data_IF_260494575962
#
_entry.id   IF_260494575962
#
_cell.length_a   1.000
_cell.length_b   1.000
_cell.length_c   1.000
_cell.angle_alpha   90.00
_cell.angle_beta   90.00
_cell.angle_gamma   90.00
#
_symmetry.space_group_name_H-M   'P 1'
#
loop_
_entity.id
_entity.type
_entity.pdbx_description
1 polymer ?
#
# COMPACT_ATOMS: atom_id res chain seq x y z
N UNK A 1 -8.39 0.61 -15.25
CA UNK A 1 -6.87 0.26 -15.02
C UNK A 1 -6.03 2.09 -14.78
N UNK A 2 -6.46 2.68 -16.00
CA UNK A 2 -5.71 3.98 -16.21
C UNK A 2 -6.27 5.14 -15.01
N UNK A 3 -7.32 5.37 -15.00
CA UNK A 3 -8.23 5.75 -13.80
C UNK A 3 -6.97 5.58 -12.31
N UNK A 4 -6.51 4.57 -12.35
CA UNK A 4 -6.07 3.98 -10.65
C UNK A 4 -4.62 4.33 -10.95
N UNK A 5 -3.97 4.05 -11.93
CA UNK A 5 -2.48 4.98 -12.36
C UNK A 5 -2.77 6.02 -12.23
N UNK A 6 -3.64 7.01 -12.48
CA UNK A 6 -3.61 8.44 -12.71
C UNK A 6 -4.03 8.77 -11.27
N UNK A 7 -4.87 8.00 -9.99
CA UNK A 7 -4.98 8.32 -9.34
C UNK A 7 -4.16 8.32 -8.12
N UNK A 8 -3.26 7.44 -8.12
CA UNK A 8 -2.23 7.12 -6.79
C UNK A 8 -1.00 7.94 -7.24
N UNK A 9 -0.73 8.09 -8.61
CA UNK A 9 0.54 8.52 -9.21
C UNK A 9 2.26 8.40 -7.54
N UNK A 10 3.08 8.78 -7.67
CA UNK A 10 4.37 8.11 -7.32
C UNK A 10 3.98 7.87 -5.89
N UNK A 11 4.47 7.41 -5.21
CA UNK A 11 4.81 7.04 -3.75
C UNK A 11 5.68 8.28 -2.92
N UNK A 12 5.69 9.26 -2.19
CA UNK A 12 6.18 10.34 -1.69
C UNK A 12 7.67 9.65 -0.78
N UNK A 13 8.33 9.25 -1.46
CA UNK A 13 9.65 9.02 -1.36
C UNK A 13 10.69 9.95 -0.59
N UNK A 14 10.91 10.63 -0.09
CA UNK A 14 11.67 11.92 0.30
C UNK A 14 12.07 11.21 1.81
N UNK A 15 13.68 11.73 1.50
CA UNK A 15 14.92 11.56 1.94
C UNK A 15 14.98 11.74 3.66
N UNK A 16 14.19 10.31 4.03
CA UNK A 16 13.77 10.52 5.70
C UNK A 16 14.53 8.74 5.98
N UNK A 17 14.68 8.78 7.45
CA UNK A 17 14.06 7.71 8.24
C UNK A 17 13.99 6.62 7.53
N UNK A 18 14.02 5.36 7.66
CA UNK A 18 12.70 4.32 7.19
C UNK A 18 11.71 4.40 8.04
N UNK A 19 11.42 4.64 9.37
CA UNK A 19 10.02 4.90 10.19
C UNK A 19 8.45 6.51 9.27
N UNK A 20 10.24 7.11 8.70
CA UNK A 20 9.42 8.67 7.88
C UNK A 20 9.15 8.10 6.68
N UNK A 21 9.63 7.36 6.07
CA UNK A 21 9.40 6.41 4.72
C UNK A 21 8.25 5.29 4.66
N UNK A 22 8.35 4.50 6.01
CA UNK A 22 6.78 3.75 5.93
C UNK A 22 5.47 4.17 6.43
N UNK A 23 6.07 5.48 7.19
CA UNK A 23 4.31 6.17 7.85
C UNK A 23 4.33 6.78 6.90
N UNK A 24 4.89 8.11 6.04
CA UNK A 24 4.59 8.59 4.81
C UNK A 24 4.12 7.71 3.97
N UNK A 25 4.09 6.74 3.75
CA UNK A 25 3.80 5.77 2.49
C UNK A 25 2.36 5.18 2.82
N UNK A 26 2.20 4.99 4.11
CA UNK A 26 1.02 4.48 4.75
C UNK A 26 -0.04 5.48 4.54
N UNK A 27 0.44 6.76 5.17
CA UNK A 27 -0.50 7.79 5.25
C UNK A 27 -0.96 8.11 3.70
N UNK A 28 -0.25 8.04 2.70
CA UNK A 28 -0.41 8.48 1.43
C UNK A 28 -1.26 7.49 0.67
N UNK A 29 -0.92 6.15 1.20
CA UNK A 29 -1.80 5.12 0.90
C UNK A 29 -3.51 5.26 1.35
N UNK A 30 -3.43 5.62 2.84
CA UNK A 30 -4.68 5.75 3.34
C UNK A 30 -5.45 7.07 2.60
N UNK A 31 -4.70 8.00 2.43
CA UNK A 31 -5.60 9.23 1.75
C UNK A 31 -5.87 9.05 0.21
N UNK A 32 -5.05 8.53 -0.27
CA UNK A 32 -5.55 7.56 -1.91
C UNK A 32 -6.87 6.45 -2.05
N UNK A 33 -6.61 5.88 -1.37
CA UNK A 33 -7.73 4.84 -1.17
C UNK A 33 -9.07 5.47 -0.99
N UNK A 34 -8.87 6.22 0.07
CA UNK A 34 -10.31 7.42 0.53
C UNK A 34 -10.70 8.28 -0.42
N UNK A 35 -10.02 8.44 -1.51
CA UNK A 35 -10.68 9.73 -2.34
C UNK A 35 -11.72 9.47 -3.25
N UNK A 36 -12.81 10.04 -3.30
CA UNK A 36 -13.91 9.40 -3.84
C UNK A 36 -13.84 8.92 -5.01
N UNK A 37 -14.52 7.21 -4.95
CA UNK A 37 -14.16 6.59 -6.20
C UNK A 37 -13.42 5.51 -6.31
N UNK A 38 -12.12 5.93 -5.75
CA UNK A 38 -10.45 4.75 -5.55
C UNK A 38 -11.03 3.81 -4.87
N UNK A 39 -10.98 4.03 -3.96
CA UNK A 39 -11.21 2.61 -2.92
C UNK A 39 -11.99 1.70 -3.35
N UNK A 40 -13.03 2.14 -3.90
CA UNK A 40 -14.20 1.26 -4.48
C UNK A 40 -13.77 0.26 -6.09
N UNK A 41 -13.25 1.44 -6.79
CA UNK A 41 -12.79 1.28 -7.88
C UNK A 41 -11.38 -0.11 -7.40
N UNK A 42 -10.69 0.05 -6.87
CA UNK A 42 -9.57 -0.48 -6.68
C UNK A 42 -10.01 -1.76 -6.08
N UNK A 43 -10.84 -2.43 -4.64
CA UNK A 43 -11.68 -3.33 -4.60
C UNK A 43 -11.99 -4.02 -5.74
N UNK A 44 -12.61 -3.56 -6.61
CA UNK A 44 -13.85 -4.14 -7.90
C UNK A 44 -12.87 -4.68 -8.79
N UNK A 45 -11.60 -4.02 -8.99
CA UNK A 45 -10.39 -4.34 -9.82
C UNK A 45 -9.58 -5.44 -9.38
N UNK A 46 -9.59 -5.80 -8.10
CA UNK A 46 -8.29 -6.92 -7.09
C UNK A 46 -9.77 -8.29 -7.22
N UNK A 47 -10.97 -7.73 -7.06
CA UNK A 47 -12.17 -8.73 -7.29
C UNK A 47 -11.92 -9.84 -8.61
N UNK A 48 -11.75 -8.81 -9.53
CA UNK A 48 -11.74 -9.24 -11.11
C UNK A 48 -10.25 -9.91 -11.42
N UNK A 49 -9.54 -9.60 -10.82
CA UNK A 49 -8.19 -9.58 -11.14
C UNK A 49 -8.31 -11.53 -10.58
N UNK A 50 -8.80 -11.86 -9.18
CA UNK A 50 -8.45 -13.42 -8.78
C UNK A 50 -9.10 -14.63 -9.74
N UNK A 51 -10.13 -13.75 -10.83
CA UNK A 51 -10.69 -14.89 -11.67
C UNK A 51 -10.09 -14.41 -13.18
N UNK A 52 -9.61 -13.49 -13.27
CA UNK A 52 -8.67 -13.12 -14.54
C UNK A 52 -7.19 -13.37 -14.50
N UNK A 53 -6.56 -13.90 -14.73
CA UNK A 53 -4.93 -13.95 -14.89
C UNK A 53 -4.03 -12.99 -15.87
N UNK A 54 -4.84 -12.94 -16.74
CA UNK A 54 -4.36 -11.26 -17.81
C UNK A 54 -4.59 -10.26 -16.82
N UNK A 55 -5.63 -10.01 -16.23
CA UNK A 55 -5.77 -8.81 -15.52
C UNK A 55 -4.66 -8.81 -14.42
N UNK A 56 -4.14 -9.84 -13.77
CA UNK A 56 -3.31 -9.84 -12.35
C UNK A 56 -1.84 -9.91 -13.10
N UNK A 57 -1.57 -10.33 -14.20
CA UNK A 57 -0.21 -9.80 -15.01
C UNK A 57 -0.13 -8.63 -15.35
N UNK A 58 -1.33 -7.50 -15.65
CA UNK A 58 -1.18 -5.92 -15.64
C UNK A 58 -1.15 -5.71 -14.41
N UNK A 59 -1.48 -5.70 -13.60
CA UNK A 59 -1.81 -5.26 -12.33
C UNK A 59 -0.38 -5.52 -11.15
N UNK A 60 0.09 -6.88 -11.43
CA UNK A 60 1.80 -7.51 -11.36
C UNK A 60 3.05 -5.86 -11.68
N UNK A 61 2.66 -6.12 -13.01
CA UNK A 61 3.92 -5.34 -13.52
C UNK A 61 3.57 -4.15 -14.10
N UNK A 62 2.23 -3.66 -14.38
CA UNK A 62 1.96 -2.33 -14.71
C UNK A 62 2.01 -1.49 -13.12
N UNK A 63 1.08 -1.97 -12.24
CA UNK A 63 0.79 -0.80 -11.02
C UNK A 63 1.27 -1.19 -10.16
N UNK A 64 1.70 -2.42 -9.19
CA UNK A 64 2.58 -2.91 -8.32
C UNK A 64 3.83 -2.55 -8.64
N UNK A 65 4.30 -3.50 -9.45
CA UNK A 65 6.42 -3.17 -9.68
C UNK A 65 6.76 -1.69 -9.31
N UNK A 66 5.85 -0.82 -9.88
CA UNK A 66 6.83 0.68 -9.99
C UNK A 66 6.58 1.00 -8.44
N UNK A 67 5.65 0.17 -7.67
CA UNK A 67 5.15 0.75 -6.23
C UNK A 67 6.66 -0.25 -5.56
N UNK A 68 6.59 -1.24 -5.68
CA UNK A 68 7.33 -2.34 -4.59
C UNK A 68 9.01 -2.02 -5.50
N UNK A 69 9.46 -1.73 -6.44
CA UNK A 69 10.60 -1.31 -6.63
C UNK A 69 11.24 0.02 -5.93
N UNK A 70 10.39 1.08 -6.12
CA UNK A 70 10.62 1.88 -5.73
C UNK A 70 10.99 2.29 -3.75
N UNK A 71 9.79 0.90 -3.25
CA UNK A 71 9.66 0.95 -1.91
C UNK A 71 11.28 -0.09 -1.47
N UNK A 72 12.03 -0.74 -2.76
CA UNK A 72 12.50 -1.85 -2.20
C UNK A 72 14.11 -1.07 -2.27
N UNK A 73 14.30 -0.12 -2.94
CA UNK A 73 15.33 0.89 -3.17
C UNK A 73 15.57 1.81 -2.26
N UNK A 74 14.12 2.29 -1.40
CA UNK A 74 14.29 3.61 -0.52
C UNK A 74 14.18 2.51 0.52
N UNK A 75 14.04 1.23 1.01
CA UNK A 75 14.01 0.57 2.09
C UNK A 75 15.08 -0.27 2.28
N UNK A 76 15.84 -0.65 0.65
CA UNK A 76 17.11 -1.97 0.99
C UNK A 76 16.59 -2.81 1.60
N UNK A 77 15.44 -3.32 1.04
CA UNK A 77 14.47 -4.75 1.55
C UNK A 77 14.86 -5.42 0.54
N UNK A 78 14.76 -6.75 1.03
CA UNK A 78 14.34 -7.74 -0.33
C UNK A 78 12.85 -7.99 -0.84
N UNK A 79 12.58 -8.09 -2.07
CA UNK A 79 11.04 -8.27 -2.37
C UNK A 79 10.27 -8.81 -1.93
N UNK A 80 10.14 -9.94 -1.15
CA UNK A 80 9.03 -10.78 -0.24
C UNK A 80 8.57 -9.51 0.93
N UNK A 81 9.84 -8.98 1.31
CA UNK A 81 9.37 -8.20 2.57
C UNK A 81 8.79 -6.90 2.30
N UNK A 82 9.11 -6.22 0.92
CA UNK A 82 8.44 -5.22 0.11
C UNK A 82 6.55 -5.10 0.25
N UNK A 83 6.71 -6.78 -0.80
CA UNK A 83 5.32 -6.95 -1.16
C UNK A 83 4.74 -7.38 0.44
N UNK A 84 4.93 -7.49 1.39
CA UNK A 84 3.99 -8.30 2.54
C UNK A 84 3.82 -6.65 3.61
N UNK A 85 4.76 -5.68 3.34
CA UNK A 85 4.52 -4.43 3.71
C UNK A 85 3.41 -4.05 2.96
N UNK A 86 3.31 -3.86 1.29
CA UNK A 86 2.19 -3.30 0.36
C UNK A 86 0.98 -4.29 0.99
N UNK A 87 1.14 -5.16 1.00
CA UNK A 87 -0.15 -6.38 1.18
C UNK A 87 -0.87 -6.23 2.53
N UNK A 88 -0.20 -5.87 3.85
CA UNK A 88 -0.39 -5.72 4.96
C UNK A 88 -1.04 -4.06 5.00
N UNK A 89 -0.56 -3.17 4.39
CA UNK A 89 -1.19 -1.57 4.75
C UNK A 89 -2.05 -1.74 3.42
N UNK A 90 -2.19 -1.91 2.39
CA UNK A 90 -3.37 -1.42 1.21
C UNK A 90 -4.67 -2.75 1.82
N UNK A 91 -4.15 -4.11 2.01
CA UNK A 91 -5.00 -5.23 2.63
C UNK A 91 -5.89 -4.52 3.33
N UNK A 92 -4.99 -4.01 4.86
CA UNK A 92 -6.38 -3.80 5.70
C UNK A 92 -6.88 -2.55 5.27
N UNK A 93 -6.27 -1.21 4.37
CA UNK A 93 -7.07 -0.01 4.06
C UNK A 93 -8.41 -0.42 3.54
N UNK A 94 -8.42 -1.07 2.49
CA UNK A 94 -9.43 -1.84 1.88
C UNK A 94 -10.33 -2.65 2.32
N UNK A 95 -10.01 -3.45 3.42
CA UNK A 95 -10.75 -4.90 4.18
C UNK A 95 -11.33 -3.47 5.35
N UNK A 96 -11.10 -2.45 5.43
CA UNK A 96 -11.88 -1.35 6.59
C UNK A 96 -12.85 -1.06 6.11
N UNK A 97 -12.55 -0.52 4.45
CA UNK A 97 -12.90 -0.12 4.14
C UNK A 97 -14.17 -0.60 3.73
N UNK A 98 -14.28 -1.98 3.34
CA UNK A 98 -15.47 -2.79 2.63
C UNK A 98 -16.17 -3.28 4.51
N UNK A 99 -15.59 -3.36 5.02
CA UNK A 99 -16.14 -3.56 7.00
C UNK A 99 -17.18 -2.38 7.09
N UNK A 100 -16.77 -1.18 6.80
CA UNK A 100 -17.47 0.22 7.32
C UNK A 100 -18.42 1.16 6.06
N UNK A 101 -18.14 0.78 5.01
CA UNK A 101 -18.52 1.63 3.57
C UNK A 101 -17.78 3.36 3.79
N UNK A 102 -16.85 3.06 4.25
CA UNK A 102 -15.91 4.44 4.39
C UNK A 102 -14.55 4.30 4.61
N UNK A 103 -13.60 5.65 4.56
CA UNK A 103 -12.27 5.33 4.60
C UNK A 103 -11.81 5.07 5.88
N UNK A 104 -10.99 4.75 6.17
CA UNK A 104 -10.37 4.33 7.36
C UNK A 104 -9.91 5.85 8.39
N UNK A 105 -10.11 6.22 9.54
CA UNK A 105 -10.34 7.35 10.38
C UNK A 105 -8.79 7.75 10.58
N UNK A 106 -8.44 8.84 10.85
CA UNK A 106 -6.98 9.26 11.09
C UNK A 106 -5.98 8.57 12.07
N UNK A 107 -7.22 8.77 13.25
CA UNK A 107 -6.95 7.94 14.11
C UNK A 107 -6.57 6.48 14.20
N UNK A 108 -7.08 5.41 13.25
CA UNK A 108 -7.25 4.16 13.44
C UNK A 108 -5.53 4.08 12.51
N UNK A 109 -5.71 5.42 11.28
CA UNK A 109 -4.31 5.22 10.19
C UNK A 109 -3.08 5.43 11.24
N UNK A 110 -3.27 6.47 12.21
CA UNK A 110 -1.90 6.56 13.04
C UNK A 110 -1.86 4.99 13.87
N UNK A 111 -2.87 4.23 14.33
CA UNK A 111 -2.58 3.10 15.03
C UNK A 111 -1.97 2.60 14.17
N UNK A 112 -2.36 2.14 12.86
CA UNK A 112 -1.87 1.64 11.80
C UNK A 112 -0.53 1.38 11.41
N UNK A 113 0.35 3.03 11.40
CA UNK A 113 1.82 2.66 11.10
C UNK A 113 2.19 2.75 12.57
N UNK A 114 2.10 2.95 13.29
CA UNK A 114 2.46 2.58 14.63
C UNK A 114 2.54 0.59 14.91
N UNK A 115 1.44 0.07 14.69
CA UNK A 115 1.85 -1.22 14.67
C UNK A 115 2.69 -1.79 13.34
N UNK A 116 3.07 -1.33 12.01
CA UNK A 116 3.46 -1.71 11.08
C UNK A 116 4.91 -1.45 11.44
N UNK A 117 5.44 -0.10 11.84
CA UNK A 117 7.10 0.67 12.65
C UNK A 117 7.20 -0.16 13.60
N UNK A 118 6.78 -1.51 14.49
CA UNK A 118 7.18 -1.88 15.69
C UNK A 118 7.50 -3.59 14.71
N UNK A 119 6.87 -3.67 13.77
CA UNK A 119 7.07 -4.90 13.10
C UNK A 119 8.51 -4.61 11.91
N UNK A 120 8.22 -3.87 11.43
CA UNK A 120 9.01 -3.62 9.97
C UNK A 120 9.86 -2.57 10.27
N UNK A 121 9.82 -1.27 11.10
CA UNK A 121 10.97 -0.38 11.29
C UNK A 121 12.13 -0.12 11.90
N UNK A 122 12.37 -1.34 12.91
CA UNK A 122 13.17 -1.74 13.61
C UNK A 122 14.09 -3.18 12.26
N UNK A 123 15.03 -2.73 11.89
CA UNK A 123 15.88 -3.32 11.25
C UNK A 123 16.36 -4.63 12.40
N UNK A 124 15.89 -5.14 13.00
CA UNK A 124 16.54 -6.00 14.26
C UNK A 124 14.89 -7.24 14.06
N UNK A 125 15.45 -7.95 12.87
CA UNK A 125 14.81 -9.59 13.24
C UNK A 125 15.68 -10.60 13.40
N UNK A 126 15.42 -11.43 14.26
CA UNK A 126 16.57 -12.28 14.90
C UNK A 126 17.61 -12.90 15.08
N UNK A 127 18.77 -12.25 15.04
CA UNK A 127 20.18 -13.53 13.99
C UNK A 127 20.07 -14.78 14.79
#
# INVERSE_FOLDING_TARGET
MDFLLDAFGPVPLAGGSRAELMSSGIRWAAAKIGEPGVGDAFAGVFSDAVSDPALREILATRFQDPYRLALQDALGEPENRVLFYIDVVVGTLLHRMGMTGGPMADADVTALVEMVLAHFGDGAGPA
#
